data_IF_612721733944
#
_entry.id   IF_612721733944
#
_cell.length_a   1.000
_cell.length_b   1.000
_cell.length_c   1.000
_cell.angle_alpha   90.00
_cell.angle_beta   90.00
_cell.angle_gamma   90.00
#
_symmetry.space_group_name_H-M   'P 1'
#
loop_
_entity.id
_entity.type
_entity.pdbx_description
1 polymer ?
#
# COMPACT_ATOMS: atom_id res chain seq x y z
N UNK A 1 -4.74 -4.37 5.97
CA UNK A 1 -5.28 -2.89 6.51
C UNK A 1 -5.02 -2.97 7.81
N UNK A 2 -5.37 -3.67 8.80
CA UNK A 2 -5.36 -3.73 10.09
C UNK A 2 -3.80 -3.49 10.13
N UNK A 3 -2.62 -4.14 9.57
CA UNK A 3 -1.03 -3.83 9.40
C UNK A 3 -0.76 -2.23 9.51
N UNK A 4 -1.37 -1.67 8.30
CA UNK A 4 -1.24 0.06 7.99
C UNK A 4 -1.69 0.54 9.16
N UNK A 5 -3.02 0.64 9.74
CA UNK A 5 -3.47 0.88 11.32
C UNK A 5 -2.40 1.03 12.34
N UNK A 6 -2.03 -0.25 12.17
CA UNK A 6 -1.02 -1.26 13.70
C UNK A 6 0.17 -0.13 13.56
N UNK A 7 0.59 0.32 11.60
CA UNK A 7 1.82 1.33 11.77
C UNK A 7 1.77 2.88 12.17
N UNK A 8 0.67 2.91 12.49
CA UNK A 8 0.10 4.23 12.79
C UNK A 8 -0.30 5.30 11.29
N UNK A 9 -0.47 4.80 10.32
CA UNK A 9 -1.37 5.44 9.33
C UNK A 9 -2.82 5.48 9.49
N UNK A 10 -2.91 6.65 9.01
CA UNK A 10 -3.90 7.56 9.54
C UNK A 10 -4.90 7.40 7.79
N UNK A 11 -4.16 8.01 6.93
CA UNK A 11 -4.34 8.39 5.91
C UNK A 11 -3.66 7.64 4.67
N UNK A 12 -3.94 6.81 3.56
CA UNK A 12 -3.61 6.06 2.42
C UNK A 12 -4.28 6.54 1.35
N UNK A 13 -2.76 7.07 0.88
CA UNK A 13 -3.07 8.07 -0.57
C UNK A 13 -2.95 6.96 -1.81
N UNK A 14 -4.21 7.05 -2.60
CA UNK A 14 -3.88 6.43 -3.69
C UNK A 14 -4.13 6.98 -5.08
N UNK A 15 -3.58 6.36 -6.59
CA UNK A 15 -4.10 7.57 -7.59
C UNK A 15 -5.76 7.52 -8.21
N UNK A 16 -6.05 8.33 -7.82
CA UNK A 16 -7.69 8.24 -8.59
C UNK A 16 -7.60 7.34 -9.81
N UNK A 17 -8.21 6.19 -10.11
CA UNK A 17 -9.03 5.84 -10.97
C UNK A 17 -10.59 6.32 -11.79
N UNK A 18 -11.30 5.25 -12.31
CA UNK A 18 -12.53 5.45 -12.38
C UNK A 18 -13.59 5.89 -11.21
N UNK A 19 -14.99 6.06 -11.00
CA UNK A 19 -15.48 6.55 -9.66
C UNK A 19 -15.75 5.41 -9.20
N UNK A 20 -16.32 4.56 -10.28
CA UNK A 20 -16.86 3.18 -9.42
C UNK A 20 -15.83 2.43 -8.83
N UNK A 21 -14.40 2.89 -9.34
CA UNK A 21 -13.16 1.90 -8.57
C UNK A 21 -12.68 2.44 -7.32
N UNK A 22 -13.21 3.57 -7.27
CA UNK A 22 -12.13 4.51 -6.25
C UNK A 22 -13.36 4.37 -5.37
N UNK A 23 -14.72 4.17 -5.51
CA UNK A 23 -16.02 4.42 -4.73
C UNK A 23 -15.79 3.02 -3.90
N UNK A 24 -15.62 1.18 -4.80
CA UNK A 24 -15.06 -0.11 -4.02
C UNK A 24 -13.80 0.28 -3.35
N UNK A 25 -12.94 0.92 -3.53
CA UNK A 25 -12.03 1.00 -2.46
C UNK A 25 -12.29 1.33 -1.18
N UNK A 26 -13.03 2.76 -1.47
CA UNK A 26 -13.50 3.39 0.06
C UNK A 26 -14.66 2.35 0.79
N UNK A 27 -15.85 1.52 -0.08
CA UNK A 27 -16.80 0.63 0.58
C UNK A 27 -15.32 -0.27 1.57
N UNK A 28 -14.41 -1.19 1.23
CA UNK A 28 -13.35 -1.70 1.67
C UNK A 28 -13.19 -1.33 2.65
N UNK A 29 -12.49 0.10 2.70
CA UNK A 29 -11.67 0.60 4.09
C UNK A 29 -12.76 0.56 4.83
N UNK A 30 -14.16 1.86 4.58
CA UNK A 30 -15.10 1.83 5.64
C UNK A 30 -15.96 0.54 6.24
N UNK A 31 -15.73 -0.91 5.72
CA UNK A 31 -15.97 -1.84 5.94
C UNK A 31 -14.57 -2.45 6.98
N UNK A 32 -13.80 -2.18 6.81
CA UNK A 32 -12.49 -2.82 7.55
C UNK A 32 -12.35 -1.83 8.80
N UNK A 33 -12.44 -0.26 8.41
CA UNK A 33 -12.52 0.23 9.69
C UNK A 33 -14.12 -0.39 10.78
N UNK A 34 -15.39 -0.08 10.35
CA UNK A 34 -16.27 -0.61 11.00
C UNK A 34 -15.52 -2.17 12.13
N UNK A 35 -14.94 -2.83 11.49
CA UNK A 35 -14.62 -4.40 11.84
C UNK A 35 -13.34 -3.90 12.53
N UNK A 36 -12.76 -3.01 12.75
CA UNK A 36 -11.79 -2.78 13.57
C UNK A 36 -12.17 -1.72 14.95
N UNK A 37 -13.56 -1.44 14.81
CA UNK A 37 -14.03 -0.29 15.72
C UNK A 37 -13.38 0.81 16.22
N UNK A 38 -12.48 1.33 14.43
CA UNK A 38 -12.29 2.91 14.72
C UNK A 38 -13.16 3.34 14.52
N UNK A 39 -12.65 4.93 15.07
CA UNK A 39 -13.89 6.22 14.64
C UNK A 39 -13.73 6.50 13.02
N UNK A 40 -14.50 7.50 12.49
CA UNK A 40 -14.91 7.97 11.65
C UNK A 40 -13.38 8.80 10.75
N UNK A 41 -12.25 9.32 11.69
CA UNK A 41 -11.13 9.85 11.64
C UNK A 41 -10.14 8.98 11.22
N UNK A 42 -10.48 7.32 11.99
CA UNK A 42 -9.04 6.85 12.04
C UNK A 42 -9.17 5.90 10.38
N UNK A 43 -8.31 6.21 10.06
CA UNK A 43 -7.95 5.05 8.62
C UNK A 43 -8.87 5.67 7.67
N UNK A 44 -8.19 6.47 6.57
CA UNK A 44 -9.34 6.86 5.60
C UNK A 44 -8.49 7.10 4.24
N UNK A 45 -8.87 6.22 3.25
CA UNK A 45 -8.24 6.60 1.74
C UNK A 45 -8.53 7.63 1.18
N UNK A 46 -7.52 8.39 0.78
CA UNK A 46 -7.81 9.79 -0.41
C UNK A 46 -6.93 9.25 -1.61
N UNK A 47 -8.26 9.52 -2.75
CA UNK A 47 -7.74 9.43 -4.32
C UNK A 47 -7.32 10.57 -5.01
N UNK A 48 -5.96 10.46 -4.91
CA UNK A 48 -5.24 11.80 -5.94
C UNK A 48 -5.00 11.73 -7.22
N UNK A 49 -5.33 12.72 -8.18
CA UNK A 49 -4.73 12.65 -9.14
C UNK A 49 -3.78 12.02 -9.89
N UNK A 50 -3.51 11.22 -10.64
CA UNK A 50 -2.20 11.05 -11.03
C UNK A 50 -1.31 12.09 -11.25
N UNK A 51 0.06 11.47 -11.09
CA UNK A 51 1.10 12.89 -11.63
C UNK A 51 0.76 12.66 -13.37
N UNK A 52 1.11 13.70 -13.91
CA UNK A 52 1.43 13.45 -15.53
C UNK A 52 1.82 12.42 -15.85
N UNK A 53 2.72 12.23 -15.36
CA UNK A 53 3.41 10.58 -15.75
C UNK A 53 2.71 9.39 -13.97
N UNK A 54 2.16 8.58 -14.50
CA UNK A 54 1.68 7.54 -13.21
C UNK A 54 2.63 6.57 -13.34
N UNK A 55 2.95 6.92 -11.97
CA UNK A 55 4.54 6.09 -11.43
C UNK A 55 3.82 4.52 -10.91
N UNK A 56 3.42 4.04 -11.67
CA UNK A 56 2.71 2.75 -11.48
C UNK A 56 4.17 1.84 -11.53
N UNK A 57 5.12 2.08 -12.62
CA UNK A 57 6.35 1.65 -12.97
C UNK A 57 7.10 1.43 -11.68
N UNK A 58 6.68 1.86 -10.56
CA UNK A 58 7.58 2.46 -8.98
C UNK A 58 7.11 1.05 -8.55
N UNK A 59 6.43 0.88 -7.97
CA UNK A 59 5.82 -0.66 -7.74
C UNK A 59 6.25 -1.67 -7.70
N UNK A 60 6.22 -1.99 -9.85
CA UNK A 60 7.09 -2.78 -9.85
C UNK A 60 8.30 -2.93 -9.65
N UNK A 61 9.06 -1.59 -9.86
CA UNK A 61 10.63 -1.56 -9.56
C UNK A 61 11.12 -2.12 -7.64
N UNK A 62 10.44 -1.63 -6.98
CA UNK A 62 9.89 -1.90 -5.48
C UNK A 62 10.00 -3.52 -5.98
N UNK A 63 9.51 -4.54 -6.06
CA UNK A 63 8.99 -5.51 -5.98
C UNK A 63 10.09 -6.53 -6.89
N UNK A 64 10.76 -5.50 -7.71
CA UNK A 64 11.80 -6.18 -8.35
C UNK A 64 12.89 -6.65 -7.41
N UNK A 65 13.17 -5.27 -6.64
CA UNK A 65 14.43 -5.37 -6.09
C UNK A 65 14.70 -6.61 -5.32
N UNK A 66 12.94 -6.45 -4.11
CA UNK A 66 12.64 -6.99 -3.25
C UNK A 66 13.03 -9.14 -3.84
N UNK A 67 12.04 -8.93 -4.54
CA UNK A 67 12.15 -10.48 -5.39
C UNK A 67 13.99 -10.83 -5.89
N UNK A 68 14.55 -10.01 -6.31
CA UNK A 68 16.15 -9.98 -6.59
C UNK A 68 16.71 -10.51 -5.59
N UNK A 69 16.52 -9.57 -4.34
CA UNK A 69 17.16 -9.93 -2.44
C UNK A 69 16.58 -11.05 -2.73
N UNK A 70 15.37 -11.38 -2.56
CA UNK A 70 15.25 -13.00 -2.01
C UNK A 70 15.98 -14.20 -3.02
N UNK A 71 16.45 -14.00 -4.00
CA UNK A 71 16.98 -14.52 -5.10
C UNK A 71 19.04 -14.60 -4.68
N UNK A 72 19.04 -13.79 -3.93
CA UNK A 72 20.51 -13.57 -3.28
C UNK A 72 21.35 -12.30 -3.98
N UNK A 73 20.00 -11.82 -5.19
CA UNK A 73 20.95 -10.36 -5.43
C UNK A 73 20.59 -9.08 -4.95
N UNK A 74 21.49 -8.60 -4.01
CA UNK A 74 21.29 -7.21 -3.11
C UNK A 74 20.89 -5.79 -3.97
N UNK A 75 21.88 -5.81 -4.94
CA UNK A 75 22.35 -4.89 -5.14
C UNK A 75 21.36 -3.65 -5.08
N UNK A 76 19.83 -4.02 -6.21
CA UNK A 76 18.69 -3.15 -6.15
C UNK A 76 17.84 -2.76 -4.66
N UNK A 77 17.68 -3.94 -3.95
CA UNK A 77 17.31 -3.75 -2.53
C UNK A 77 18.13 -3.19 -1.83
N UNK A 78 19.86 -2.92 -1.48
CA UNK A 78 20.21 -2.07 -0.80
C UNK A 78 20.26 -0.59 -1.47
N UNK A 79 19.94 -0.28 -2.98
CA UNK A 79 19.60 0.88 -3.55
C UNK A 79 18.64 1.63 -3.13
N UNK A 80 17.47 1.01 -2.41
CA UNK A 80 16.65 1.56 -1.94
C UNK A 80 16.72 1.69 -0.75
N UNK A 81 17.45 1.36 -0.17
CA UNK A 81 17.83 1.60 1.22
C UNK A 81 16.92 1.45 2.35
N UNK A 82 16.58 1.96 3.65
CA UNK A 82 15.73 1.94 4.64
C UNK A 82 14.07 2.33 4.39
N UNK A 83 13.75 2.99 3.05
CA UNK A 83 12.50 3.00 2.91
C UNK A 83 11.76 1.75 2.35
N UNK A 84 12.27 0.97 1.89
CA UNK A 84 11.63 -0.31 1.92
C UNK A 84 11.45 -1.06 3.33
N UNK A 85 10.45 -1.45 3.55
CA UNK A 85 9.82 -2.01 4.68
C UNK A 85 9.31 -3.87 4.25
N UNK A 86 9.70 -4.45 4.57
CA UNK A 86 9.65 -6.17 4.08
C UNK A 86 9.28 -7.23 4.95
N UNK A 87 7.86 -7.48 5.18
CA UNK A 87 7.50 -8.45 6.26
C UNK A 87 7.00 -9.19 5.98
N UNK A 88 7.26 -11.12 6.34
CA UNK A 88 6.60 -12.17 5.72
C UNK A 88 5.10 -12.61 6.58
N UNK A 89 4.21 -12.30 5.71
CA UNK A 89 2.88 -12.23 5.60
C UNK A 89 2.13 -13.99 6.01
N UNK A 90 2.23 -14.69 6.86
CA UNK A 90 1.45 -15.71 6.38
C UNK A 90 0.08 -15.94 5.56
N UNK A 91 -0.01 -16.33 5.11
CA UNK A 91 -1.32 -16.62 4.45
C UNK A 91 -1.41 -18.01 4.09
N UNK A 92 -3.05 -18.54 5.53
CA UNK A 92 -3.51 -19.42 5.69
C UNK A 92 -4.28 -19.60 3.96
N UNK A 93 -3.16 -20.53 3.22
CA UNK A 93 -4.00 -20.73 1.83
C UNK A 93 -4.02 -22.55 2.14
#
# INVERSE_FOLDING_TARGET
>A
MRELYDFGVQVLRMEAREKELNDRDRAVVNQARQMLGLDAEGFRVEHVPGPVEPLLWLCDIVAGAVRLHRLGESMYREALGDVVLDFDVVTDC
#
